data_IF_706816980356
#
_entry.id   IF_706816980356
#
_cell.length_a   1.000
_cell.length_b   1.000
_cell.length_c   1.000
_cell.angle_alpha   90.00
_cell.angle_beta   90.00
_cell.angle_gamma   90.00
#
_symmetry.space_group_name_H-M   'P 1'
#
loop_
_entity.id
_entity.type
_entity.pdbx_description
1 polymer ?
#
# COMPACT_ATOMS: atom_id res chain seq x y z
N UNK A 1 21.37 17.14 15.46
CA UNK A 1 19.95 16.98 14.52
C UNK A 1 20.12 15.53 14.19
N UNK A 2 19.24 14.57 14.93
CA UNK A 2 19.19 13.12 14.43
C UNK A 2 18.43 13.10 13.95
N UNK A 3 18.93 12.58 12.59
CA UNK A 3 17.91 11.73 11.16
C UNK A 3 17.07 10.93 11.37
N UNK A 4 16.10 11.85 11.77
CA UNK A 4 14.48 10.50 11.77
C UNK A 4 14.68 9.95 10.49
N UNK A 5 14.89 8.87 11.45
CA UNK A 5 14.54 7.19 9.88
C UNK A 5 12.75 7.22 9.39
N UNK A 6 13.35 7.56 8.01
CA UNK A 6 12.34 7.97 7.30
C UNK A 6 11.13 6.88 7.14
N UNK A 7 10.87 6.48 8.29
CA UNK A 7 9.76 4.93 7.71
C UNK A 7 8.74 5.07 6.64
N UNK A 8 8.91 5.24 5.62
CA UNK A 8 7.66 5.76 4.54
C UNK A 8 6.40 4.95 4.51
N UNK A 9 5.50 5.52 5.25
CA UNK A 9 3.99 5.24 6.09
C UNK A 9 3.45 4.04 5.22
N UNK A 10 2.92 2.52 5.27
CA UNK A 10 2.79 1.90 4.75
C UNK A 10 1.82 1.78 3.45
N UNK A 11 0.78 2.82 3.87
CA UNK A 11 -0.20 3.56 2.38
C UNK A 11 0.69 3.61 1.39
N UNK A 12 1.77 4.74 1.66
CA UNK A 12 2.49 5.05 0.42
C UNK A 12 3.08 4.39 -0.19
N UNK A 13 3.70 3.42 0.48
CA UNK A 13 4.64 2.23 -0.23
C UNK A 13 3.71 1.19 -0.71
N UNK A 14 2.29 0.98 -0.97
CA UNK A 14 1.43 -0.07 -1.33
C UNK A 14 0.47 0.96 -2.73
N UNK A 15 0.69 2.51 -2.54
CA UNK A 15 -0.20 3.51 -3.31
C UNK A 15 1.09 3.37 -4.31
N UNK A 16 2.48 3.25 -3.93
CA UNK A 16 3.90 3.43 -5.15
C UNK A 16 3.87 2.30 -5.86
N UNK A 17 3.59 0.79 -5.55
CA UNK A 17 3.83 -0.18 -5.75
C UNK A 17 2.80 -0.68 -6.66
N UNK A 18 1.27 0.14 -6.59
CA UNK A 18 0.28 -0.31 -7.22
C UNK A 18 -0.13 0.71 -8.89
N UNK A 19 1.07 1.68 -8.54
CA UNK A 19 1.24 2.75 -9.31
C UNK A 19 2.91 2.34 -10.43
N UNK A 20 3.50 1.53 -9.86
CA UNK A 20 4.43 1.23 -10.27
C UNK A 20 4.29 0.05 -11.43
N UNK A 21 2.87 -0.53 -10.90
CA UNK A 21 2.60 -1.89 -12.17
C UNK A 21 1.26 -1.40 -12.98
N UNK A 22 1.01 -0.23 -12.86
CA UNK A 22 0.30 0.98 -13.57
C UNK A 22 -1.20 0.25 -13.45
N UNK A 23 -1.68 -0.18 -12.74
CA UNK A 23 -3.27 -0.64 -12.44
C UNK A 23 -3.60 0.86 -11.83
N UNK A 24 -5.17 0.62 -12.12
CA UNK A 24 -5.53 1.95 -11.75
C UNK A 24 -5.96 1.97 -10.60
N UNK A 25 -5.59 2.61 -9.58
CA UNK A 25 -6.10 2.84 -7.92
C UNK A 25 -7.99 2.75 -7.82
N UNK A 26 -8.52 2.72 -8.56
CA UNK A 26 -10.14 2.21 -9.15
C UNK A 26 -10.43 1.07 -8.48
N UNK A 27 -9.68 0.07 -9.49
CA UNK A 27 -10.02 -1.13 -9.96
C UNK A 27 -9.17 -2.21 -8.62
N UNK A 28 -8.21 -1.58 -7.94
CA UNK A 28 -7.95 -2.20 -6.97
C UNK A 28 -8.73 -2.09 -5.75
N UNK A 29 -9.56 -1.03 -5.76
CA UNK A 29 -10.33 -0.97 -4.56
C UNK A 29 -11.38 -1.65 -5.00
N UNK A 30 -12.04 -1.76 -5.88
CA UNK A 30 -13.31 -2.79 -6.80
C UNK A 30 -12.74 -4.28 -6.26
N UNK A 31 -11.25 -4.76 -6.68
CA UNK A 31 -11.23 -6.42 -6.75
C UNK A 31 -10.97 -6.25 -5.39
N UNK A 32 -9.95 -5.65 -4.57
CA UNK A 32 -9.91 -5.75 -3.03
C UNK A 32 -11.44 -6.06 -1.92
N UNK A 33 -12.24 -5.50 -2.47
CA UNK A 33 -13.96 -5.24 -1.93
C UNK A 33 -13.86 -4.19 -1.28
N UNK A 34 -12.58 -3.17 -1.28
CA UNK A 34 -12.80 -2.21 -0.28
C UNK A 34 -13.46 -1.25 -0.40
N UNK A 35 -14.93 -0.83 -0.05
CA UNK A 35 -15.21 0.26 -0.39
C UNK A 35 -14.79 2.03 -1.47
N UNK A 36 -14.86 2.22 -2.60
CA UNK A 36 -14.01 3.03 -2.99
C UNK A 36 -13.56 4.41 -2.43
N UNK A 37 -14.47 5.15 -1.70
CA UNK A 37 -14.21 6.45 -0.88
C UNK A 37 -13.59 6.13 0.53
N UNK A 38 -13.49 4.62 1.04
CA UNK A 38 -12.51 4.04 2.07
C UNK A 38 -11.01 4.42 1.35
N UNK A 39 -11.16 3.83 0.44
CA UNK A 39 -10.05 2.98 -0.36
C UNK A 39 -8.89 4.13 -0.30
N UNK A 40 -9.54 5.66 -1.57
CA UNK A 40 -8.69 6.45 -1.27
C UNK A 40 -8.14 7.13 -0.48
N UNK A 41 -9.33 7.57 0.77
CA UNK A 41 -8.78 7.75 2.15
C UNK A 41 -7.60 7.09 2.84
N UNK A 42 -7.56 5.91 2.70
CA UNK A 42 -6.34 5.05 3.25
C UNK A 42 -5.39 5.32 2.57
N UNK A 43 -5.09 5.30 0.86
CA UNK A 43 -4.22 5.59 0.04
C UNK A 43 -3.47 6.75 -0.28
N UNK A 44 -4.24 8.06 0.50
CA UNK A 44 -4.15 9.38 0.97
C UNK A 44 -3.60 9.72 2.45
N UNK A 45 -3.72 8.96 3.28
CA UNK A 45 -3.12 9.08 4.79
C UNK A 45 -4.37 9.48 5.06
N UNK A 46 -5.78 10.02 5.03
CA UNK A 46 -6.52 10.83 5.32
C UNK A 46 -7.51 10.03 6.69
N UNK A 47 -7.12 8.41 6.46
CA UNK A 47 -7.59 7.47 7.41
C UNK A 47 -6.59 6.32 7.87
N UNK A 48 -6.48 5.35 8.87
CA UNK A 48 -5.48 4.46 9.10
C UNK A 48 -6.06 3.22 8.11
N UNK A 49 -4.94 2.78 7.82
CA UNK A 49 -5.08 1.08 7.22
C UNK A 49 -4.77 -0.18 8.16
N UNK A 50 -5.95 -0.59 8.08
CA UNK A 50 -6.08 -2.19 8.98
C UNK A 50 -5.34 -3.37 8.13
N UNK A 51 -5.22 -3.94 9.49
CA UNK A 51 -4.79 -5.33 8.90
C UNK A 51 -5.77 -6.11 7.54
N UNK A 52 -6.82 -6.25 8.20
CA UNK A 52 -7.45 -6.82 7.27
C UNK A 52 -7.84 -6.07 5.67
N UNK A 53 -7.54 -5.22 5.35
CA UNK A 53 -7.30 -3.90 4.28
C UNK A 53 -6.04 -4.37 3.64
N UNK A 54 -5.29 -4.17 4.34
CA UNK A 54 -3.36 -4.73 3.86
C UNK A 54 -3.69 -6.31 3.01
N UNK A 55 -4.04 -7.35 3.17
CA UNK A 55 -4.81 -8.75 3.64
C UNK A 55 -5.25 -8.47 2.17
N UNK A 56 -6.70 -7.82 2.44
CA UNK A 56 -7.44 -7.42 0.97
C UNK A 56 -6.94 -6.97 -0.48
N UNK A 57 -6.07 -5.76 0.07
CA UNK A 57 -4.84 -5.51 -1.18
C UNK A 57 -4.17 -6.39 -1.48
N UNK A 58 -3.66 -6.65 -0.68
CA UNK A 58 -2.27 -8.07 -1.18
C UNK A 58 -3.01 -9.42 -2.04
N UNK A 59 -4.39 -9.23 -1.81
CA UNK A 59 -5.49 -10.69 -2.68
C UNK A 59 -5.31 -9.97 -3.37
N UNK A 60 -5.21 -9.03 -4.44
CA UNK A 60 -5.22 -8.65 -5.47
C UNK A 60 -4.97 -9.26 -6.85
N UNK A 61 -5.35 -10.02 -7.59
CA UNK A 61 -4.32 -10.85 -8.66
C UNK A 61 -3.12 -9.89 -9.46
N UNK A 62 -4.19 -9.20 -9.72
CA UNK A 62 -2.83 -7.74 -10.68
C UNK A 62 -2.00 -7.18 -10.01
N UNK A 63 -1.64 -7.25 -8.88
CA UNK A 63 -0.89 -6.53 -8.14
C UNK A 63 0.35 -6.89 -7.86
N UNK A 64 0.30 -8.39 -7.60
CA UNK A 64 1.66 -9.65 -7.43
C UNK A 64 2.13 -9.02 -5.85
N UNK A 65 1.37 -8.53 -5.07
CA UNK A 65 1.44 -7.43 -3.75
C UNK A 65 2.02 -8.70 -2.94
N UNK A 66 3.22 -8.70 -2.14
CA UNK A 66 3.68 -9.55 -1.30
C UNK A 66 3.93 -8.79 -0.24
N UNK A 67 3.11 -9.52 0.78
CA UNK A 67 3.25 -8.56 2.68
C UNK A 67 4.26 -8.25 2.94
N UNK A 68 5.17 -9.70 2.43
CA UNK A 68 6.52 -9.64 2.99
C UNK A 68 7.87 -8.60 2.18
N UNK A 69 6.99 -8.24 0.79
CA UNK A 69 7.73 -7.05 0.65
C UNK A 69 7.32 -5.22 0.44
N UNK A 70 6.94 -5.54 1.51
CA UNK A 70 5.54 -4.43 2.45
C UNK A 70 6.12 -4.10 3.91
N UNK A 71 6.86 -5.07 4.12
CA UNK A 71 7.25 -5.05 5.44
C UNK A 71 8.68 -4.69 5.76
N UNK A 72 9.78 -5.15 4.58
CA UNK A 72 10.80 -5.23 4.22
C UNK A 72 11.40 -3.63 4.63
N UNK A 73 12.28 -3.16 5.84
CA UNK A 73 12.77 -2.29 5.80
C UNK A 73 13.70 -1.68 4.53
N UNK A 74 13.53 -0.09 4.14
CA UNK A 74 14.38 -0.24 3.02
C UNK A 74 15.65 -0.16 3.85
N UNK A 75 16.31 -1.93 3.68
CA UNK A 75 18.00 -1.50 4.08
C UNK A 75 18.49 -1.23 2.71
N UNK A 76 19.14 -0.38 3.15
CA UNK A 76 20.66 0.69 1.86
C UNK A 76 20.78 -0.64 0.91
N UNK A 77 20.80 -0.41 -0.11
CA UNK A 77 21.32 -1.65 -1.40
C UNK A 77 22.63 -1.03 -1.20
N UNK A 78 23.91 -1.39 -0.67
CA UNK A 78 25.32 -0.90 -0.83
C UNK A 78 26.07 -1.06 -2.02
#
# INVERSE_FOLDING_TARGET
MADTNNVEPLFKRIRTHISAKGVPLRDVAVKSGIPVGRFYRVMDGSTALHADEVEMICSVEDLELNPTELLRPAILRN
#
